data_IF_112641676216
#
_entry.id   IF_112641676216
#
_cell.length_a   1.000
_cell.length_b   1.000
_cell.length_c   1.000
_cell.angle_alpha   90.00
_cell.angle_beta   90.00
_cell.angle_gamma   90.00
#
_symmetry.space_group_name_H-M   'P 1'
#
loop_
_entity.id
_entity.type
_entity.pdbx_description
1 polymer ?
#
# COMPACT_ATOMS: atom_id res chain seq x y z
N UNK A 1 21.55 2.48 23.27
CA UNK A 1 20.64 1.93 22.21
C UNK A 1 21.23 0.33 22.10
N UNK A 2 20.94 -0.40 22.86
CA UNK A 2 20.75 -1.93 22.27
C UNK A 2 20.49 -2.60 21.17
N UNK A 3 21.44 -3.83 20.98
CA UNK A 3 21.34 -3.94 19.76
C UNK A 3 19.68 -4.43 19.16
N UNK A 4 18.82 -4.82 20.24
CA UNK A 4 17.51 -5.07 19.87
C UNK A 4 16.85 -3.80 19.83
N UNK A 5 16.82 -2.58 20.83
CA UNK A 5 16.41 -1.34 20.47
C UNK A 5 16.36 -0.95 19.29
N UNK A 6 17.54 -1.21 18.19
CA UNK A 6 18.23 -1.04 17.65
C UNK A 6 16.85 -1.71 16.23
N UNK A 7 16.77 -2.93 16.64
CA UNK A 7 15.78 -3.97 15.62
C UNK A 7 14.74 -3.58 15.67
N UNK A 8 14.35 -3.43 16.42
CA UNK A 8 12.58 -2.77 16.73
C UNK A 8 12.77 -1.74 15.81
N UNK A 9 13.42 -0.48 16.42
CA UNK A 9 13.34 1.05 16.06
C UNK A 9 13.62 0.57 14.26
N UNK A 10 14.11 -0.26 13.37
CA UNK A 10 14.37 -0.62 12.56
C UNK A 10 13.40 -0.99 11.58
N UNK A 11 12.47 -1.98 12.32
CA UNK A 11 11.25 -2.78 12.07
C UNK A 11 9.75 -1.45 12.14
N UNK A 12 10.25 -0.66 13.31
CA UNK A 12 9.02 0.77 13.20
C UNK A 12 9.00 1.70 11.57
N UNK A 13 10.62 2.12 11.49
CA UNK A 13 11.25 2.65 10.41
C UNK A 13 10.26 2.04 9.19
N UNK A 14 10.49 1.02 8.86
CA UNK A 14 10.20 0.06 7.83
C UNK A 14 8.27 -0.42 7.75
N UNK A 15 7.77 -0.05 8.79
CA UNK A 15 6.10 -0.81 8.94
C UNK A 15 6.03 1.26 8.13
N UNK A 16 6.58 2.51 9.48
CA UNK A 16 6.45 3.72 8.88
C UNK A 16 6.19 3.92 7.31
N UNK A 17 7.66 3.93 6.67
CA UNK A 17 7.54 4.24 5.58
C UNK A 17 7.08 3.53 4.40
N UNK A 18 6.51 2.06 4.90
CA UNK A 18 5.68 1.20 3.65
C UNK A 18 4.34 2.57 4.15
N UNK A 19 3.55 2.50 5.22
CA UNK A 19 2.40 3.30 5.20
C UNK A 19 2.15 4.57 4.28
N UNK A 20 3.42 5.19 4.47
CA UNK A 20 3.52 6.57 3.85
C UNK A 20 3.51 6.86 2.67
N UNK A 21 4.15 5.58 1.67
CA UNK A 21 4.82 5.25 0.70
C UNK A 21 3.21 5.07 -0.15
N UNK A 22 2.40 3.99 0.73
CA UNK A 22 1.06 4.06 0.08
C UNK A 22 0.05 4.47 0.36
N UNK A 23 0.37 5.90 1.46
CA UNK A 23 -0.82 7.09 1.63
C UNK A 23 -0.44 8.22 0.33
N UNK A 24 1.14 8.11 0.41
CA UNK A 24 1.12 9.13 -0.78
C UNK A 24 0.63 8.36 -2.51
N UNK A 25 1.20 7.26 -2.82
CA UNK A 25 0.19 6.41 -3.89
C UNK A 25 -1.15 6.97 -3.87
N UNK A 26 -1.82 6.58 -2.53
CA UNK A 26 -3.66 6.56 -2.53
C UNK A 26 -4.03 8.27 -3.14
N UNK A 27 -3.00 8.89 -2.50
CA UNK A 27 -3.55 10.76 -2.38
C UNK A 27 -3.62 11.03 -4.04
N UNK A 28 -2.16 10.98 -4.75
CA UNK A 28 -2.24 10.62 -6.10
C UNK A 28 -3.57 10.09 -6.75
N UNK A 29 -3.66 9.16 -7.01
CA UNK A 29 -4.69 7.87 -7.18
C UNK A 29 -6.00 9.13 -7.06
N UNK A 30 -6.31 9.81 -6.09
CA UNK A 30 -7.69 10.51 -5.76
C UNK A 30 -7.34 11.84 -6.86
N UNK A 31 -6.14 12.35 -6.77
CA UNK A 31 -6.33 13.29 -7.61
C UNK A 31 -6.40 13.27 -9.27
N UNK A 32 -6.05 12.07 -9.40
CA UNK A 32 -5.93 11.64 -10.78
C UNK A 32 -7.56 10.88 -11.21
N UNK A 33 -8.05 10.44 -10.46
CA UNK A 33 -9.06 9.42 -10.38
C UNK A 33 -10.13 10.19 -9.61
N UNK A 34 -10.77 11.26 -9.72
CA UNK A 34 -12.14 11.68 -9.06
C UNK A 34 -12.89 11.02 -8.72
N UNK A 35 -13.31 10.31 -9.54
CA UNK A 35 -14.97 9.68 -9.23
C UNK A 35 -14.58 8.26 -8.29
N UNK A 36 -15.25 8.07 -7.29
CA UNK A 36 -15.13 6.92 -6.60
C UNK A 36 -15.51 5.36 -7.17
N UNK A 37 -16.03 5.53 -7.99
CA UNK A 37 -15.97 4.40 -9.27
C UNK A 37 -14.66 4.23 -9.65
N UNK A 38 -14.13 4.59 -10.18
CA UNK A 38 -12.81 5.02 -10.70
C UNK A 38 -11.97 4.90 -9.75
N UNK A 39 -11.71 5.18 -8.64
CA UNK A 39 -10.93 4.34 -7.77
C UNK A 39 -11.53 3.12 -7.24
N UNK A 40 -12.07 2.82 -7.08
CA UNK A 40 -12.35 1.51 -6.92
C UNK A 40 -12.24 0.47 -8.23
N UNK A 41 -12.83 0.84 -9.20
CA UNK A 41 -11.79 0.08 -10.45
C UNK A 41 -10.15 -0.06 -10.24
N UNK A 42 -9.37 0.79 -9.70
CA UNK A 42 -7.57 1.16 -9.51
C UNK A 42 -7.56 -0.31 -8.23
N UNK A 43 -8.62 0.23 -6.99
CA UNK A 43 -8.40 -0.81 -6.09
C UNK A 43 -8.69 -2.21 -6.25
N UNK A 44 -9.54 -2.76 -7.53
CA UNK A 44 -9.59 -4.14 -7.91
C UNK A 44 -7.90 -4.32 -8.68
N UNK A 45 -8.08 -3.23 -9.60
CA UNK A 45 -6.57 -3.41 -10.14
C UNK A 45 -5.16 -3.86 -9.63
N UNK A 46 -5.01 -3.27 -8.06
CA UNK A 46 -4.15 -3.25 -7.21
C UNK A 46 -4.24 -4.56 -6.84
N UNK A 47 -5.44 -5.10 -6.16
CA UNK A 47 -5.89 -6.45 -5.73
C UNK A 47 -5.75 -7.68 -7.10
N UNK A 48 -6.01 -7.96 -8.10
CA UNK A 48 -5.65 -8.56 -9.66
C UNK A 48 -4.24 -8.79 -8.96
N UNK A 49 -3.60 -7.35 -9.27
CA UNK A 49 -1.86 -7.61 -9.67
C UNK A 49 -1.43 -8.51 -8.20
N UNK A 50 -2.41 -8.71 -7.10
CA UNK A 50 -1.29 -8.98 -6.01
C UNK A 50 -1.42 -10.49 -5.84
N UNK A 51 -2.63 -11.10 -6.93
CA UNK A 51 -3.03 -12.41 -6.60
C UNK A 51 -2.07 -12.56 -8.00
N UNK A 52 -1.74 -12.50 -8.64
CA UNK A 52 -1.01 -12.59 -9.99
C UNK A 52 0.47 -13.61 -9.89
N UNK A 53 0.28 -14.77 -10.74
CA UNK A 53 1.17 -15.74 -10.61
C UNK A 53 2.66 -14.77 -10.66
N UNK A 54 3.20 -15.61 -10.08
CA UNK A 54 4.79 -14.79 -10.05
C UNK A 54 4.89 -13.63 -9.40
N UNK A 55 3.90 -12.87 -8.59
CA UNK A 55 4.22 -11.64 -7.71
C UNK A 55 4.54 -12.42 -6.31
N UNK A 56 6.10 -11.97 -6.13
CA UNK A 56 6.51 -12.06 -4.69
C UNK A 56 5.61 -11.37 -3.72
N UNK A 57 5.95 -11.81 -2.73
CA UNK A 57 4.70 -11.94 -1.40
C UNK A 57 5.04 -10.21 -0.54
N UNK A 58 5.59 -9.86 -1.19
CA UNK A 58 6.07 -8.61 -0.35
C UNK A 58 5.44 -7.41 -1.39
N UNK A 59 5.19 -7.47 -3.29
CA UNK A 59 4.83 -6.83 -3.86
C UNK A 59 3.21 -7.53 -3.69
N UNK A 60 2.76 -8.71 -3.21
CA UNK A 60 1.50 -8.75 -3.05
C UNK A 60 0.46 -8.27 -1.66
N UNK A 61 1.85 -8.06 -1.05
CA UNK A 61 1.29 -7.82 0.48
C UNK A 61 1.03 -6.18 0.13
N UNK A 62 1.76 -5.50 -0.31
CA UNK A 62 1.83 -4.17 -1.25
C UNK A 62 0.64 -3.67 -1.33
N UNK A 63 0.48 -4.23 -2.52
CA UNK A 63 -0.82 -3.70 -3.36
C UNK A 63 -1.84 -4.07 -2.47
N UNK A 64 -2.01 -5.45 -1.89
CA UNK A 64 -3.30 -5.47 -0.80
C UNK A 64 -3.20 -3.97 0.07
N UNK A 65 -2.52 -3.16 0.53
CA UNK A 65 -2.55 -2.50 1.19
C UNK A 65 -2.63 -0.77 1.04
N UNK A 66 -2.52 -0.82 -0.22
CA UNK A 66 -2.98 0.26 -1.60
C UNK A 66 -4.07 0.29 -1.83
N UNK A 67 -4.80 -1.01 -2.29
CA UNK A 67 -6.59 -0.98 -2.80
C UNK A 67 -7.00 -1.12 -1.17
N UNK A 68 -6.80 -1.50 -0.61
CA UNK A 68 -7.62 -1.28 1.10
C UNK A 68 -7.34 0.00 1.66
N UNK A 69 -6.10 0.83 1.34
CA UNK A 69 -5.81 2.61 1.66
C UNK A 69 -6.97 3.32 0.51
N UNK A 70 -7.41 3.06 -0.78
CA UNK A 70 -7.88 3.03 -1.84
C UNK A 70 -9.25 3.57 -1.50
N UNK A 71 -10.08 2.25 -0.70
CA UNK A 71 -11.31 1.77 -0.38
C UNK A 71 -11.92 3.09 0.84
N UNK A 72 -10.52 2.90 2.07
CA UNK A 72 -10.72 3.47 3.30
C UNK A 72 -10.83 5.27 3.08
N UNK A 73 -10.77 5.24 2.09
CA UNK A 73 -10.37 7.19 1.52
C UNK A 73 -11.22 7.57 0.20
N UNK A 74 -11.77 6.36 -0.22
CA UNK A 74 -12.61 6.78 -1.73
C UNK A 74 -14.07 7.32 -1.18
#
# INVERSE_FOLDING_TARGET
>A
MSPEERIIQLERDLIETRNTAAEMITDAIRELVPSEAGRDVVARAFEDFGKAEGVGSIKARLARLIAAKIRERG
#
